data_IF_232776000329
#
_entry.id   IF_232776000329
#
_cell.length_a   1.000
_cell.length_b   1.000
_cell.length_c   1.000
_cell.angle_alpha   90.00
_cell.angle_beta   90.00
_cell.angle_gamma   90.00
#
_symmetry.space_group_name_H-M   'P 1'
#
loop_
_entity.id
_entity.type
_entity.pdbx_description
1 polymer ?
#
# COMPACT_ATOMS: atom_id res chain seq x y z
N UNK A 1 22.88 -4.67 -1.11
CA UNK A 1 22.47 -4.87 -2.71
C UNK A 1 20.97 -4.50 -2.47
N UNK A 2 19.65 -3.59 -2.96
CA UNK A 2 18.49 -3.29 -2.61
C UNK A 2 17.55 -4.28 -2.92
N UNK A 3 17.45 -4.61 -3.64
CA UNK A 3 16.17 -5.89 -3.98
C UNK A 3 16.39 -6.63 -3.00
N UNK A 4 17.17 -7.06 -2.87
CA UNK A 4 16.77 -8.26 -1.06
C UNK A 4 16.40 -7.73 -0.03
N UNK A 5 16.69 -6.00 0.15
CA UNK A 5 16.27 -5.52 1.63
C UNK A 5 14.67 -5.28 1.29
N UNK A 6 14.70 -5.03 0.15
CA UNK A 6 12.44 -5.03 -0.36
C UNK A 6 12.00 -6.25 -0.44
N UNK A 7 12.72 -7.11 -0.70
CA UNK A 7 12.47 -9.08 -0.18
C UNK A 7 11.90 -9.15 0.97
N UNK A 8 12.85 -9.06 1.79
CA UNK A 8 12.55 -8.70 3.25
C UNK A 8 12.04 -8.00 3.72
N UNK A 9 11.47 -6.62 3.10
CA UNK A 9 10.26 -5.79 3.77
C UNK A 9 9.04 -6.74 3.49
N UNK A 10 8.59 -6.91 2.13
CA UNK A 10 7.77 -7.93 2.30
C UNK A 10 7.47 -8.87 2.72
N UNK A 11 8.48 -10.20 2.82
CA UNK A 11 8.26 -10.96 3.50
C UNK A 11 7.97 -10.64 5.04
N UNK A 12 8.56 -9.39 5.81
CA UNK A 12 8.24 -8.97 7.07
C UNK A 12 6.57 -8.59 7.14
N UNK A 13 6.15 -7.82 6.60
CA UNK A 13 5.01 -7.45 5.76
C UNK A 13 3.97 -8.61 5.88
N UNK A 14 4.42 -9.79 5.33
CA UNK A 14 3.44 -10.69 5.19
C UNK A 14 3.33 -11.67 6.75
N UNK A 15 4.77 -12.00 6.79
CA UNK A 15 4.22 -12.22 8.52
C UNK A 15 3.81 -11.58 9.22
N UNK A 16 3.71 -10.05 9.49
CA UNK A 16 2.34 -9.22 10.13
C UNK A 16 1.41 -9.57 9.97
N UNK A 17 0.86 -9.83 8.49
CA UNK A 17 -0.21 -9.73 8.08
C UNK A 17 -0.94 -11.44 9.07
N UNK A 18 0.16 -12.72 8.72
CA UNK A 18 -0.21 -13.56 9.02
C UNK A 18 -0.31 -13.76 10.87
N UNK A 19 0.48 -12.81 11.92
CA UNK A 19 0.73 -13.25 12.74
C UNK A 19 -0.57 -13.06 13.81
N UNK A 20 -1.07 -13.93 14.62
CA UNK A 20 -2.23 -13.83 15.16
C UNK A 20 -1.94 -13.60 17.04
N UNK A 21 -0.51 -13.66 17.41
CA UNK A 21 -0.10 -13.02 18.32
C UNK A 21 0.28 -11.67 18.73
N UNK A 22 -0.19 -11.10 19.68
CA UNK A 22 -0.21 -9.07 19.88
C UNK A 22 0.86 -8.91 19.75
N UNK A 23 2.13 -9.58 20.48
CA UNK A 23 3.42 -9.52 21.27
C UNK A 23 3.87 -9.60 19.61
N UNK A 24 3.80 -10.91 19.29
CA UNK A 24 4.67 -11.26 17.86
C UNK A 24 4.30 -9.56 16.65
N UNK A 25 3.40 -9.54 16.93
CA UNK A 25 3.04 -8.54 15.90
C UNK A 25 3.55 -7.15 16.38
N UNK A 26 3.36 -6.91 17.53
CA UNK A 26 4.02 -5.86 17.66
C UNK A 26 5.85 -5.84 16.78
N UNK A 27 6.54 -6.73 17.35
CA UNK A 27 7.35 -6.93 16.99
C UNK A 27 7.65 -6.79 15.44
N UNK A 28 6.82 -8.10 14.80
CA UNK A 28 6.85 -7.52 13.53
C UNK A 28 6.73 -6.27 12.67
N UNK A 29 5.71 -5.28 13.75
CA UNK A 29 5.46 -3.96 13.37
C UNK A 29 7.19 -3.13 13.15
N UNK A 30 7.57 -3.65 13.98
CA UNK A 30 9.15 -2.41 14.68
C UNK A 30 10.22 -3.03 13.51
N UNK A 31 9.44 -4.45 13.58
CA UNK A 31 11.20 -4.79 12.39
C UNK A 31 10.75 -4.49 10.92
N UNK A 32 9.58 -4.03 10.52
CA UNK A 32 8.87 -3.62 9.08
C UNK A 32 9.53 -2.42 8.96
N UNK A 33 8.97 -1.13 9.78
CA UNK A 33 9.51 -0.01 10.06
C UNK A 33 10.86 0.40 10.30
N UNK A 34 11.87 -0.65 10.72
CA UNK A 34 12.92 -0.43 10.65
C UNK A 34 13.20 -0.61 9.02
N UNK A 35 13.00 -1.72 8.83
CA UNK A 35 13.16 -2.20 7.13
C UNK A 35 13.35 -0.62 6.44
N UNK A 36 11.93 -0.63 6.65
CA UNK A 36 11.28 0.89 6.09
C UNK A 36 12.09 1.91 5.57
N UNK A 37 12.64 1.90 6.97
CA UNK A 37 13.27 3.45 7.38
C UNK A 37 14.76 3.37 7.23
N UNK A 38 15.07 2.33 6.29
CA UNK A 38 16.26 1.51 5.72
C UNK A 38 16.62 2.22 4.50
N UNK A 39 15.75 2.07 3.24
CA UNK A 39 15.28 2.26 2.09
C UNK A 39 15.92 3.67 1.26
N UNK A 40 15.74 4.09 0.08
CA UNK A 40 16.10 5.21 -0.14
C UNK A 40 15.05 6.41 0.69
N UNK A 41 13.99 6.20 0.45
CA UNK A 41 12.97 7.37 0.45
C UNK A 41 12.74 8.35 1.84
N UNK A 42 13.81 6.87 3.12
CA UNK A 42 13.97 7.44 4.26
C UNK A 42 14.94 8.42 4.50
N UNK A 43 16.23 9.09 3.68
CA UNK A 43 17.23 9.18 3.64
C UNK A 43 17.07 10.67 2.93
N UNK A 44 18.24 11.28 3.22
CA UNK A 44 18.55 12.82 2.64
C UNK A 44 19.91 12.43 1.59
N UNK A 45 19.30 13.24 0.19
CA UNK A 45 20.46 12.79 -0.84
C UNK A 45 21.48 13.05 -0.52
N UNK A 46 22.26 13.27 0.51
CA UNK A 46 23.89 13.23 1.21
C UNK A 46 24.04 11.79 1.34
N UNK A 47 22.96 11.12 2.54
CA UNK A 47 23.29 10.15 2.79
C UNK A 47 22.80 9.30 1.86
N UNK A 48 21.95 8.89 0.73
CA UNK A 48 21.80 7.92 -0.30
C UNK A 48 22.99 8.03 -1.31
N UNK A 49 23.20 9.61 -1.49
CA UNK A 49 24.03 9.94 -2.51
C UNK A 49 23.56 9.91 -4.18
N UNK A 50 22.38 9.85 -4.48
CA UNK A 50 21.87 10.07 -5.32
C UNK A 50 20.25 11.13 -5.24
N UNK A 51 19.07 11.26 -5.80
CA UNK A 51 17.93 11.53 -5.45
C UNK A 51 17.11 10.47 -4.60
N UNK A 52 16.88 10.55 -3.76
CA UNK A 52 16.03 9.37 -2.85
C UNK A 52 15.04 8.59 -3.15
N UNK A 53 14.37 9.31 -4.41
CA UNK A 53 12.75 8.55 -4.84
C UNK A 53 13.07 8.05 -5.90
N UNK A 54 14.64 7.93 -6.20
CA UNK A 54 15.00 7.31 -7.37
C UNK A 54 15.75 5.68 -7.08
N UNK A 55 15.02 4.60 -7.82
CA UNK A 55 15.65 3.92 -7.11
C UNK A 55 16.98 3.01 -7.94
N UNK A 56 17.99 2.36 -6.93
CA UNK A 56 19.58 1.79 -7.64
C UNK A 56 19.41 0.62 -7.30
N UNK A 57 20.59 -0.32 -7.64
CA UNK A 57 20.53 -1.83 -7.53
C UNK A 57 21.21 -1.94 -6.41
N UNK A 58 22.45 -0.93 -6.31
CA UNK A 58 23.50 -0.96 -4.39
C UNK A 58 24.22 0.15 -4.05
N UNK A 59 24.05 -0.29 -2.99
CA UNK A 59 25.43 1.08 -2.63
C UNK A 59 26.30 0.52 -1.50
N UNK A 60 27.58 0.64 -2.60
CA UNK A 60 28.68 0.07 -1.35
C UNK A 60 29.45 0.74 -0.59
N UNK A 61 30.19 0.63 0.57
CA UNK A 61 30.37 1.20 1.70
C UNK A 61 31.13 2.55 1.70
N UNK A 62 31.73 2.67 0.04
CA UNK A 62 32.39 4.06 0.14
C UNK A 62 31.83 4.82 -1.35
N UNK A 63 30.87 4.18 -1.72
CA UNK A 63 30.30 5.33 -2.41
C UNK A 63 28.85 5.44 -2.10
N UNK A 64 28.12 6.58 -2.80
CA UNK A 64 26.47 6.63 -2.51
C UNK A 64 25.79 5.46 -3.66
N UNK A 65 24.26 5.18 -3.95
CA UNK A 65 23.66 4.59 -4.62
C UNK A 65 24.36 4.24 -5.91
N UNK A 66 24.12 2.78 -6.54
CA UNK A 66 24.87 2.93 -8.23
C UNK A 66 23.87 1.96 -8.15
N UNK A 67 23.80 2.14 -9.89
CA UNK A 67 22.70 0.86 -11.15
C UNK A 67 21.84 1.97 -10.74
N UNK A 68 21.10 2.68 -11.86
CA UNK A 68 20.09 3.99 -11.59
C UNK A 68 18.72 2.39 -11.87
N UNK A 69 17.67 3.11 -11.50
CA UNK A 69 16.44 2.81 -12.65
C UNK A 69 15.61 1.38 -12.57
N UNK A 70 16.42 0.44 -13.48
CA UNK A 70 15.64 -1.25 -13.89
C UNK A 70 16.34 -1.90 -12.90
N UNK A 71 15.85 -1.96 -11.81
CA UNK A 71 15.92 -2.58 -10.71
C UNK A 71 14.84 -3.60 -9.98
N UNK A 72 15.30 -4.47 -9.79
CA UNK A 72 14.07 -5.87 -9.36
C UNK A 72 13.56 -5.06 -7.97
N UNK A 73 14.31 -4.24 -7.12
CA UNK A 73 13.59 -3.68 -6.21
C UNK A 73 12.23 -2.91 -6.35
N UNK A 74 12.00 -2.33 -7.50
CA UNK A 74 10.31 -1.29 -7.34
C UNK A 74 9.46 -2.40 -7.54
N UNK A 75 9.25 -3.89 -8.16
CA UNK A 75 8.39 -4.57 -7.74
C UNK A 75 7.94 -5.35 -6.57
N UNK A 76 8.80 -4.99 -5.54
CA UNK A 76 8.72 -5.40 -4.13
C UNK A 76 8.16 -4.26 -3.82
N UNK A 77 8.22 -3.24 -3.37
CA UNK A 77 7.88 -2.01 -3.37
C UNK A 77 6.72 -1.52 -3.85
N UNK A 78 6.51 -1.89 -4.69
CA UNK A 78 4.70 -1.72 -5.46
C UNK A 78 4.20 -2.52 -4.54
N UNK A 79 4.36 -3.89 -4.72
CA UNK A 79 3.48 -5.02 -3.86
C UNK A 79 3.23 -4.18 -1.81
N UNK A 80 4.61 -3.96 -1.72
CA UNK A 80 4.36 -3.77 0.02
C UNK A 80 3.53 -2.25 -0.04
N UNK A 81 3.58 -1.32 -1.37
CA UNK A 81 2.58 -0.40 -1.29
C UNK A 81 1.33 -1.11 -0.83
N UNK A 82 1.10 -1.85 -2.04
CA UNK A 82 -0.70 -2.28 -1.56
C UNK A 82 -0.99 -2.81 -0.55
N UNK A 83 -0.07 -3.96 0.39
CA UNK A 83 -0.27 -4.11 1.79
C UNK A 83 -0.01 -2.73 2.36
N UNK A 84 0.65 -1.71 2.27
CA UNK A 84 0.51 -0.51 3.31
C UNK A 84 -0.78 -0.04 3.42
N UNK A 85 -1.33 0.31 2.29
CA UNK A 85 -2.43 0.86 1.49
C UNK A 85 -4.23 -0.36 2.27
N UNK A 86 -3.72 -1.35 2.44
CA UNK A 86 -4.42 -2.25 3.21
C UNK A 86 -5.65 -2.79 1.52
N UNK A 87 -5.04 -3.17 0.73
CA UNK A 87 -5.62 -3.63 -0.52
C UNK A 87 -5.43 -5.07 -0.73
N UNK A 88 -6.46 -5.43 -0.38
CA UNK A 88 -6.34 -7.02 -0.11
C UNK A 88 -7.25 -7.84 -1.22
N UNK A 89 -7.00 -8.90 -1.29
CA UNK A 89 -8.00 -9.75 -2.54
C UNK A 89 -8.09 -11.18 -1.60
N UNK A 90 -9.54 -11.67 -1.21
CA UNK A 90 -9.52 -12.99 -1.01
C UNK A 90 -10.99 -13.41 -1.36
N UNK A 91 -11.00 -14.49 -1.82
CA UNK A 91 -12.41 -15.41 -2.33
C UNK A 91 -13.01 -14.05 -3.02
N UNK A 92 -12.43 -13.65 -4.22
CA UNK A 92 -12.62 -12.91 -5.36
C UNK A 92 -13.14 -11.78 -4.69
N UNK A 93 -13.43 -11.29 -3.37
CA UNK A 93 -13.75 -9.52 -2.77
C UNK A 93 -12.29 -8.73 -2.98
N UNK A 94 -12.19 -7.55 -3.32
CA UNK A 94 -11.50 -6.59 -2.72
C UNK A 94 -11.92 -5.97 -1.13
N UNK A 95 -10.90 -6.05 -0.14
CA UNK A 95 -10.81 -5.56 0.92
C UNK A 95 -9.89 -4.26 1.38
N UNK A 96 -10.48 -3.25 1.90
CA UNK A 96 -9.81 -1.66 2.18
C UNK A 96 -9.47 -1.55 3.61
N UNK A 97 -8.33 -2.22 4.16
CA UNK A 97 -8.18 -2.53 5.48
C UNK A 97 -6.70 -2.76 5.70
N UNK A 98 -5.96 -0.99 5.98
CA UNK A 98 -5.36 -0.43 6.17
C UNK A 98 -4.30 -1.47 7.38
N UNK A 99 -3.79 -1.84 8.12
CA UNK A 99 -3.09 -2.29 9.00
C UNK A 99 -1.68 -1.98 9.35
N UNK A 100 -0.62 -1.43 8.67
CA UNK A 100 0.41 -0.70 8.98
C UNK A 100 0.30 1.01 9.17
N UNK A 101 -0.70 1.34 7.97
CA UNK A 101 -0.86 2.75 8.20
C UNK A 101 -1.84 3.01 9.27
N UNK A 102 -1.78 3.89 9.71
CA UNK A 102 -2.59 4.18 11.07
C UNK A 102 -3.56 5.25 10.70
N UNK A 103 -5.09 5.10 10.49
CA UNK A 103 -6.49 6.18 9.94
C UNK A 103 -6.06 7.28 10.62
N UNK A 104 -5.54 7.73 12.02
CA UNK A 104 -5.25 8.75 12.26
C UNK A 104 -4.04 9.83 11.91
N UNK A 105 -2.72 8.59 11.27
CA UNK A 105 -1.53 9.60 10.63
C UNK A 105 -1.81 9.98 8.97
N UNK A 106 -3.24 9.61 8.57
CA UNK A 106 -3.77 10.41 7.05
C UNK A 106 -3.60 11.63 7.24
N UNK A 107 -3.10 12.19 6.40
CA UNK A 107 -3.46 13.97 6.33
C UNK A 107 -5.39 13.92 6.13
N UNK A 108 -5.63 15.11 6.35
CA UNK A 108 -7.16 15.55 6.77
C UNK A 108 -7.90 15.53 5.20
N UNK A 109 -7.22 15.93 4.13
CA UNK A 109 -7.74 15.52 3.46
C UNK A 109 -7.90 14.20 2.55
N UNK A 110 -7.31 13.33 3.46
CA UNK A 110 -7.28 11.94 3.30
C UNK A 110 -5.99 11.56 2.09
N UNK A 111 -5.87 10.39 1.36
CA UNK A 111 -5.20 9.60 0.48
C UNK A 111 -6.24 9.43 -0.69
N UNK A 112 -5.39 9.29 -1.99
CA UNK A 112 -5.68 9.43 -2.84
C UNK A 112 -4.93 8.49 -3.83
N UNK A 113 -5.25 7.17 -4.45
CA UNK A 113 -4.67 6.58 -5.33
C UNK A 113 -5.38 5.44 -6.67
N UNK A 114 -4.91 5.07 -6.82
CA UNK A 114 -6.00 4.22 -8.09
C UNK A 114 -5.69 2.76 -7.83
N UNK A 115 -6.68 1.81 -8.30
CA UNK A 115 -6.13 0.36 -8.29
C UNK A 115 -7.22 -0.14 -9.43
N UNK A 116 -6.71 -0.94 -10.19
CA UNK A 116 -7.08 -1.53 -11.55
C UNK A 116 -8.04 -0.29 -12.17
N UNK A 117 -7.06 0.92 -12.19
CA UNK A 117 -7.57 2.00 -13.08
C UNK A 117 -8.74 3.13 -12.85
N UNK A 118 -9.05 2.61 -11.80
CA UNK A 118 -10.25 3.29 -10.91
C UNK A 118 -9.21 3.84 -9.94
N UNK A 119 -9.65 5.03 -9.23
CA UNK A 119 -9.55 6.42 -8.36
C UNK A 119 -10.27 5.54 -7.30
N UNK A 120 -9.42 5.46 -6.31
CA UNK A 120 -9.74 5.25 -4.60
C UNK A 120 -9.44 6.52 -3.62
N UNK A 121 -10.15 6.77 -2.88
CA UNK A 121 -10.45 7.95 -1.98
C UNK A 121 -10.31 7.52 -0.55
N UNK A 122 -9.28 7.15 0.25
CA UNK A 122 -9.25 7.32 1.74
C UNK A 122 -9.92 8.13 2.41
N UNK A 123 -10.79 8.56 3.20
CA UNK A 123 -11.15 9.69 3.88
C UNK A 123 -11.35 8.83 5.97
N UNK A 124 -11.59 9.63 6.34
CA UNK A 124 -11.45 9.55 7.70
C UNK A 124 -12.95 10.00 8.22
N UNK A 125 -13.80 8.69 8.80
CA UNK A 125 -14.70 9.30 9.51
C UNK A 125 -14.94 8.49 10.97
N UNK A 126 -16.09 8.52 11.21
CA UNK A 126 -16.65 7.49 12.68
C UNK A 126 -16.86 5.99 12.36
N UNK A 127 -17.34 5.74 11.04
CA UNK A 127 -17.72 4.64 10.56
C UNK A 127 -17.00 4.25 9.56
N UNK A 128 -16.62 2.82 9.23
CA UNK A 128 -15.71 2.14 8.28
C UNK A 128 -16.90 1.77 7.28
N UNK A 129 -16.82 2.30 5.83
CA UNK A 129 -17.48 2.14 4.54
C UNK A 129 -17.53 2.25 3.29
N UNK A 130 -17.98 1.96 2.67
CA UNK A 130 -17.36 2.04 0.71
C UNK A 130 -18.45 2.72 0.67
N UNK A 131 -18.52 3.61 -0.73
CA UNK A 131 -19.41 4.31 -1.42
C UNK A 131 -18.79 4.17 -3.22
N UNK A 132 -19.32 3.49 -3.83
CA UNK A 132 -19.12 2.69 -4.77
C UNK A 132 -19.81 3.94 -5.93
N UNK A 133 -18.77 4.53 -7.04
CA UNK A 133 -19.61 5.36 -7.86
C UNK A 133 -19.48 4.95 -9.43
N UNK A 134 -20.63 4.48 -9.92
CA UNK A 134 -20.82 3.95 -11.23
C UNK A 134 -20.71 4.68 -12.21
N UNK A 135 -20.78 4.82 -13.37
CA UNK A 135 -20.27 5.61 -14.58
C UNK A 135 -21.91 6.21 -14.91
N UNK A 136 -22.65 5.64 -15.08
CA UNK A 136 -23.94 6.10 -15.16
C UNK A 136 -24.61 7.04 -13.73
N UNK A 137 -23.81 7.33 -12.63
CA UNK A 137 -24.05 8.34 -11.40
C UNK A 137 -24.65 7.58 -10.63
N UNK A 138 -25.05 6.13 -10.86
CA UNK A 138 -25.43 5.49 -9.37
C UNK A 138 -24.30 5.68 -8.50
N UNK A 139 -24.81 5.78 -7.20
CA UNK A 139 -23.90 5.06 -5.96
C UNK A 139 -24.20 4.17 -4.79
N UNK A 140 -23.86 3.63 -4.98
CA UNK A 140 -23.66 2.34 -3.96
C UNK A 140 -22.84 2.26 -2.55
N UNK A 141 -23.33 2.15 -1.68
CA UNK A 141 -22.99 1.89 -0.53
C UNK A 141 -22.90 0.69 0.32
N UNK A 142 -21.29 0.77 1.13
CA UNK A 142 -21.23 -0.64 1.16
C UNK A 142 -20.77 -0.13 3.11
N UNK A 143 -21.68 -1.53 4.15
CA UNK A 143 -21.10 -1.29 5.12
C UNK A 143 -19.73 -1.96 5.49
N UNK A 144 -18.72 -1.57 6.07
CA UNK A 144 -17.29 -2.23 6.24
C UNK A 144 -16.70 -1.56 4.85
N UNK A 145 -15.27 -2.64 5.03
CA UNK A 145 -14.40 -2.38 4.62
C UNK A 145 -14.57 -3.36 3.23
N UNK A 146 -15.17 -4.15 2.73
CA UNK A 146 -14.97 -4.90 2.01
C UNK A 146 -15.86 -4.79 0.52
N UNK A 147 -15.29 -5.20 -0.52
CA UNK A 147 -16.87 -4.88 -1.87
C UNK A 147 -17.36 -6.51 -1.98
N UNK A 148 -18.98 -6.43 -2.25
CA UNK A 148 -18.91 -7.49 -2.60
C UNK A 148 -17.90 -8.44 -4.40
N UNK A 149 -18.35 -9.51 -4.12
CA UNK A 149 -17.77 -10.37 -5.37
C UNK A 149 -17.69 -9.56 -6.69
N UNK A 150 -19.15 -9.63 -6.78
CA UNK A 150 -19.54 -9.24 -8.48
C UNK A 150 -19.05 -7.49 -8.46
N UNK A 151 -18.82 -6.55 -7.63
CA UNK A 151 -18.54 -5.35 -8.02
C UNK A 151 -16.86 -5.59 -8.00
N UNK A 152 -16.69 -6.73 -6.68
CA UNK A 152 -15.18 -7.16 -7.02
C UNK A 152 -14.51 -7.03 -8.57
N UNK A 153 -14.91 -8.16 -9.16
CA UNK A 153 -15.11 -8.65 -10.20
C UNK A 153 -15.21 -7.64 -11.51
N UNK A 154 -16.02 -6.84 -11.70
CA UNK A 154 -16.07 -5.77 -12.29
C UNK A 154 -14.84 -4.71 -12.56
N UNK A 155 -14.04 -4.21 -10.65
CA UNK A 155 -13.33 -3.35 -10.47
C UNK A 155 -12.09 -4.17 -11.43
N UNK A 156 -11.78 -5.24 -10.95
CA UNK A 156 -10.33 -6.32 -11.89
C UNK A 156 -10.59 -6.15 -13.38
N UNK A 157 -12.06 -6.56 -13.88
CA UNK A 157 -11.84 -6.51 -15.59
C UNK A 157 -11.82 -5.18 -16.34
N UNK A 158 -11.90 -3.95 -15.35
CA UNK A 158 -11.86 -2.68 -15.95
C UNK A 158 -12.65 -2.20 -16.82
N UNK A 159 -13.83 -2.99 -16.98
CA UNK A 159 -15.21 -2.78 -18.05
C UNK A 159 -15.78 -1.07 -18.12
N UNK A 160 -15.08 -0.24 -17.34
CA UNK A 160 -15.73 1.24 -16.91
C UNK A 160 -16.91 1.37 -16.49
N UNK A 161 -17.43 0.16 -15.89
CA UNK A 161 -18.71 0.78 -14.95
C UNK A 161 -18.10 1.36 -13.39
N UNK A 162 -17.54 1.27 -12.99
CA UNK A 162 -16.87 1.86 -11.82
C UNK A 162 -16.38 3.16 -12.07
N UNK A 163 -16.73 4.25 -11.64
CA UNK A 163 -16.06 5.93 -11.90
C UNK A 163 -14.88 6.06 -10.73
N UNK A 164 -15.59 5.95 -9.58
CA UNK A 164 -14.32 5.74 -8.76
C UNK A 164 -14.62 5.21 -7.30
N UNK A 165 -14.16 5.13 -6.16
CA UNK A 165 -14.44 4.57 -5.04
C UNK A 165 -14.09 5.36 -4.12
N UNK A 166 -15.04 5.51 -2.64
CA UNK A 166 -14.52 6.72 -1.92
C UNK A 166 -14.68 5.64 -0.31
N UNK A 167 -13.54 5.37 0.38
CA UNK A 167 -13.32 4.59 1.55
C UNK A 167 -13.57 5.73 2.72
N UNK A 168 -14.29 5.44 3.29
CA UNK A 168 -14.11 5.92 4.93
C UNK A 168 -13.65 5.13 5.83
N UNK A 169 -12.57 5.26 6.46
CA UNK A 169 -11.65 4.90 7.29
C UNK A 169 -12.12 5.00 8.89
N UNK A 170 -12.31 4.35 9.78
CA UNK A 170 -12.58 4.29 11.57
C UNK A 170 -11.51 4.81 11.92
#
# INVERSE_FOLDING_TARGET
YWHMVSKLLLAVQECFFRAEDPHQTARLREAYDRVRGGLSAAKTPAEYGAFPTDPYSHTPGHRGAQQPGMTGQVKEEILTRWGELGVVVEGGQVRFSPRLVRVADLPDEGIDFTFCGVPIHYRRGAETRIRVHHGDGEVTAVEGDRLDVATSAALFARAGAIAEIEVTLA
#
